data_IF_559268693826
#
_entry.id   IF_559268693826
#
_cell.length_a   1.000
_cell.length_b   1.000
_cell.length_c   1.000
_cell.angle_alpha   90.00
_cell.angle_beta   90.00
_cell.angle_gamma   90.00
#
_symmetry.space_group_name_H-M   'P 1'
#
loop_
_entity.id
_entity.type
_entity.pdbx_description
1 polymer ?
#
# COMPACT_ATOMS: atom_id res chain seq x y z
N UNK A 1 5.97 -2.10 -11.34
CA UNK A 1 5.03 -1.54 -10.84
C UNK A 1 5.86 0.07 -11.56
N UNK A 2 6.30 0.78 -11.26
CA UNK A 2 6.69 2.16 -11.38
C UNK A 2 7.03 2.24 -12.85
N UNK A 3 7.88 1.81 -13.68
CA UNK A 3 8.03 1.83 -14.94
C UNK A 3 6.51 1.70 -15.57
N UNK A 4 6.26 1.12 -15.51
CA UNK A 4 4.41 0.67 -15.90
C UNK A 4 3.59 1.93 -15.76
N UNK A 5 3.52 2.49 -14.52
CA UNK A 5 3.14 3.78 -14.30
C UNK A 5 3.31 4.94 -15.31
N UNK A 6 4.45 4.91 -15.36
CA UNK A 6 5.25 6.05 -15.92
C UNK A 6 4.54 6.19 -17.63
N UNK A 7 5.04 4.74 -18.11
CA UNK A 7 4.57 5.13 -19.55
C UNK A 7 3.07 4.89 -19.86
N UNK A 8 2.52 4.84 -18.62
CA UNK A 8 0.98 4.77 -18.63
C UNK A 8 0.42 6.42 -18.54
N UNK A 9 1.29 7.74 -18.23
CA UNK A 9 1.42 8.73 -17.69
C UNK A 9 0.64 8.45 -16.08
N UNK A 10 0.16 7.51 -15.58
CA UNK A 10 -0.52 7.44 -14.35
C UNK A 10 0.23 7.85 -12.94
N UNK A 11 1.56 8.21 -12.96
CA UNK A 11 2.35 8.14 -11.96
C UNK A 11 2.03 9.47 -11.32
N UNK A 12 1.70 10.57 -11.86
CA UNK A 12 1.46 11.83 -11.32
C UNK A 12 -0.02 11.68 -10.09
N UNK A 13 -0.84 10.84 -10.46
CA UNK A 13 -2.10 10.14 -9.30
C UNK A 13 -1.03 9.62 -7.85
N UNK A 14 0.31 9.13 -7.92
CA UNK A 14 0.61 8.08 -7.01
C UNK A 14 1.29 9.64 -6.14
N UNK A 15 2.11 10.50 -6.96
CA UNK A 15 3.08 11.33 -6.60
C UNK A 15 1.95 12.77 -5.77
N UNK A 16 0.49 12.68 -6.29
CA UNK A 16 -0.06 14.01 -5.99
C UNK A 16 0.35 15.61 -6.57
N UNK A 17 0.54 15.12 -7.41
CA UNK A 17 0.97 16.44 -8.34
C UNK A 17 -0.10 16.17 -9.87
N UNK A 18 -1.05 15.42 -10.05
CA UNK A 18 -1.98 15.45 -10.74
C UNK A 18 -2.62 16.52 -10.85
N UNK A 19 -3.13 17.73 -12.06
CA UNK A 19 -4.01 18.84 -11.91
C UNK A 19 -5.31 17.95 -11.66
N UNK A 20 -5.86 19.09 -10.81
CA UNK A 20 -7.47 18.98 -10.41
C UNK A 20 -7.90 18.51 -11.97
N UNK A 21 -9.14 18.33 -11.72
CA UNK A 21 -10.30 17.76 -12.92
C UNK A 21 -10.57 18.77 -13.80
N UNK A 22 -10.12 18.61 -15.11
CA UNK A 22 -10.31 19.77 -15.76
C UNK A 22 -11.64 20.33 -16.03
N UNK A 23 -11.71 21.48 -16.30
CA UNK A 23 -12.86 22.81 -15.82
C UNK A 23 -13.75 22.29 -16.77
N UNK A 24 -14.72 22.73 -16.70
CA UNK A 24 -16.28 22.59 -17.13
C UNK A 24 -16.18 23.29 -18.90
N UNK A 25 -15.17 24.29 -19.32
CA UNK A 25 -14.45 24.62 -20.42
C UNK A 25 -13.49 23.78 -21.37
N UNK A 26 -12.72 22.70 -20.87
CA UNK A 26 -11.82 21.86 -21.59
C UNK A 26 -11.81 21.31 -22.52
N UNK A 27 -11.44 21.00 -23.29
CA UNK A 27 -11.58 20.22 -24.38
C UNK A 27 -11.80 18.21 -24.27
N UNK A 28 -12.93 18.17 -25.02
CA UNK A 28 -13.66 16.95 -25.04
C UNK A 28 -12.52 15.78 -24.42
N UNK A 29 -11.71 15.93 -25.23
CA UNK A 29 -10.33 15.00 -25.57
C UNK A 29 -9.93 14.43 -24.29
N UNK A 30 -9.67 16.01 -23.25
CA UNK A 30 -8.61 16.48 -22.44
C UNK A 30 -9.18 15.79 -20.87
N UNK A 31 -10.78 15.73 -20.79
CA UNK A 31 -11.81 14.95 -19.81
C UNK A 31 -11.63 14.00 -20.01
N UNK A 32 -11.51 13.24 -21.22
CA UNK A 32 -11.39 11.33 -21.63
C UNK A 32 -10.33 11.36 -20.91
N UNK A 33 -9.12 11.62 -21.81
CA UNK A 33 -7.65 11.62 -21.49
C UNK A 33 -7.79 11.70 -19.92
N UNK A 34 -8.04 12.17 -18.89
CA UNK A 34 -8.19 12.44 -17.57
C UNK A 34 -8.63 11.01 -16.91
N UNK A 35 -9.82 10.87 -17.40
CA UNK A 35 -11.00 9.78 -16.65
C UNK A 35 -10.12 8.21 -17.12
N UNK A 36 -9.57 8.16 -18.60
CA UNK A 36 -8.65 7.29 -19.06
C UNK A 36 -7.60 6.85 -18.09
N UNK A 37 -7.08 7.69 -17.68
CA UNK A 37 -5.84 7.72 -16.58
C UNK A 37 -6.39 7.16 -15.31
N UNK A 38 -7.59 7.79 -14.82
CA UNK A 38 -8.27 7.64 -13.44
C UNK A 38 -8.17 6.06 -13.30
N UNK A 39 -9.13 5.62 -14.42
CA UNK A 39 -9.58 3.96 -14.85
C UNK A 39 -8.30 3.43 -14.17
N UNK A 40 -7.46 3.50 -15.53
CA UNK A 40 -5.89 3.06 -15.37
C UNK A 40 -5.38 2.59 -14.01
N UNK A 41 -5.54 3.58 -13.75
CA UNK A 41 -4.87 3.73 -12.56
C UNK A 41 -5.01 3.32 -10.97
N UNK A 42 -6.38 2.94 -10.73
CA UNK A 42 -7.17 1.69 -10.35
C UNK A 42 -6.99 0.36 -10.64
N UNK A 43 -6.90 0.29 -11.49
CA UNK A 43 -6.74 -0.94 -12.53
C UNK A 43 -6.03 -1.72 -12.19
N UNK A 44 -4.55 -0.85 -12.65
CA UNK A 44 -2.93 -1.11 -12.15
C UNK A 44 -3.04 -1.52 -10.69
N UNK A 45 -3.27 -0.63 -9.56
CA UNK A 45 -3.02 -1.10 -8.42
C UNK A 45 -4.00 -2.24 -7.87
N UNK A 46 -5.57 -2.30 -7.88
CA UNK A 46 -6.35 -3.62 -8.13
C UNK A 46 -5.38 -4.61 -8.18
N UNK A 47 -4.94 -4.77 -10.16
CA UNK A 47 -4.31 -6.36 -10.19
C UNK A 47 -2.68 -6.56 -9.86
N UNK A 48 -1.90 -5.35 -8.88
CA UNK A 48 -1.04 -5.42 -8.60
C UNK A 48 -0.35 -5.82 -7.10
N UNK A 49 -1.85 -5.47 -6.35
CA UNK A 49 -1.68 -5.86 -4.99
C UNK A 49 -2.00 -7.30 -4.33
N UNK A 50 -1.58 -7.82 -3.20
CA UNK A 50 -1.56 -9.25 -2.86
C UNK A 50 -3.62 -8.98 -2.56
N UNK A 51 -3.92 -10.20 -2.79
CA UNK A 51 -5.57 -10.26 -2.55
C UNK A 51 -5.80 -10.28 -1.51
N UNK A 52 -5.42 -10.28 -0.30
CA UNK A 52 -5.54 -9.95 1.36
C UNK A 52 -5.92 -8.04 1.08
N UNK A 53 -4.86 -7.17 0.56
CA UNK A 53 -5.13 -6.30 0.05
C UNK A 53 -6.18 -5.56 -0.52
N UNK A 54 -7.07 -6.13 -1.21
CA UNK A 54 -7.90 -5.80 -1.94
C UNK A 54 -9.52 -5.09 -1.81
N UNK A 55 -9.52 -5.95 -0.34
CA UNK A 55 -10.73 -5.48 0.55
C UNK A 55 -10.35 -4.27 1.23
N UNK A 56 -9.45 -4.07 1.60
CA UNK A 56 -8.79 -2.57 1.85
C UNK A 56 -9.59 -2.01 0.68
N UNK A 57 -9.47 -1.83 -0.25
CA UNK A 57 -9.84 -0.83 -1.19
C UNK A 57 -11.16 -1.17 -2.37
N UNK A 58 -12.30 -1.93 -1.71
CA UNK A 58 -12.68 -2.57 -2.32
C UNK A 58 -14.31 -1.75 -2.67
N UNK A 59 -13.81 -0.53 -2.04
CA UNK A 59 -15.52 0.45 -1.37
C UNK A 59 -14.90 1.54 -2.66
N UNK A 60 -13.83 1.76 -2.79
CA UNK A 60 -13.47 2.81 -4.12
C UNK A 60 -12.91 2.03 -4.97
N UNK A 61 -13.29 2.89 -6.31
CA UNK A 61 -12.81 3.10 -8.00
C UNK A 61 -12.21 4.09 -7.89
N UNK A 62 -11.66 4.73 -7.56
CA UNK A 62 -10.98 5.94 -7.58
C UNK A 62 -9.49 5.26 -6.97
N UNK A 63 -8.35 5.80 -7.70
CA UNK A 63 -7.07 5.00 -7.65
C UNK A 63 -6.06 6.08 -6.85
N UNK A 64 -6.01 7.52 -6.85
CA UNK A 64 -5.37 7.93 -5.82
C UNK A 64 -6.18 7.65 -4.66
N UNK A 65 -7.42 7.30 -4.49
CA UNK A 65 -8.00 7.11 -2.49
C UNK A 65 -7.68 6.25 -2.27
N UNK A 66 -7.88 4.98 -3.11
CA UNK A 66 -7.00 3.49 -3.18
C UNK A 66 -5.82 3.72 -2.77
N UNK A 67 -5.05 4.33 -3.28
CA UNK A 67 -3.43 4.57 -3.05
C UNK A 67 -3.17 5.13 -1.91
N UNK A 68 -4.37 5.66 -1.17
CA UNK A 68 -4.04 6.74 -0.12
C UNK A 68 -4.22 5.90 1.06
N UNK A 69 -5.75 4.80 0.94
CA UNK A 69 -5.94 3.78 2.14
C UNK A 69 -4.54 2.97 2.04
N UNK A 70 -4.08 2.30 1.09
CA UNK A 70 -2.83 1.61 1.00
C UNK A 70 -2.21 2.07 1.61
N UNK A 71 -1.71 3.45 1.46
CA UNK A 71 -0.36 3.85 2.26
C UNK A 71 -0.90 4.00 3.67
N UNK A 72 -1.81 4.57 4.24
CA UNK A 72 -2.33 4.64 5.58
C UNK A 72 -2.60 3.66 6.30
N UNK A 73 -2.77 2.57 5.66
CA UNK A 73 -2.60 0.95 6.41
C UNK A 73 -0.77 0.52 6.06
N UNK A 74 -0.50 1.13 5.71
CA UNK A 74 1.31 0.45 5.84
C UNK A 74 1.68 1.61 6.73
N UNK A 75 1.72 2.68 6.53
CA UNK A 75 2.28 4.21 7.30
C UNK A 75 2.57 3.25 8.68
N UNK A 76 3.62 2.92 9.35
CA UNK A 76 3.48 2.78 11.05
C UNK A 76 3.01 3.71 11.57
N UNK A 77 1.81 4.09 11.99
CA UNK A 77 1.40 4.73 13.42
C UNK A 77 2.03 5.70 14.19
N UNK A 78 2.94 4.81 14.72
CA UNK A 78 3.34 4.79 15.79
C UNK A 78 4.98 4.42 15.48
N UNK A 79 6.21 4.99 16.76
CA UNK A 79 7.53 4.67 16.41
C UNK A 79 7.69 3.21 17.10
N UNK A 80 6.65 3.29 18.23
CA UNK A 80 6.46 1.05 18.47
C UNK A 80 6.40 0.38 17.62
N UNK A 81 5.36 0.52 16.64
CA UNK A 81 5.34 -0.12 15.63
C UNK A 81 6.27 -0.50 14.58
N UNK A 82 7.12 0.84 14.17
CA UNK A 82 8.64 0.81 13.69
C UNK A 82 9.68 0.14 14.57
N UNK A 83 9.83 0.37 15.76
CA UNK A 83 10.79 -0.75 16.30
C UNK A 83 10.15 -2.20 16.75
N UNK A 84 8.61 -2.88 16.60
CA UNK A 84 8.36 -4.41 16.40
C UNK A 84 8.85 -4.46 14.76
N UNK A 85 8.62 -4.16 14.28
CA UNK A 85 8.56 -4.29 12.73
C UNK A 85 10.64 -4.69 12.32
N UNK A 86 10.77 -4.14 12.84
CA UNK A 86 12.72 -3.90 12.82
C UNK A 86 12.82 -5.65 13.80
N UNK A 87 12.48 -4.83 15.22
CA UNK A 87 12.48 -6.52 15.83
C UNK A 87 12.73 -7.82 15.07
N UNK A 88 11.32 -7.45 14.64
CA UNK A 88 10.21 -8.88 14.09
C UNK A 88 11.57 -9.58 12.70
N UNK A 89 11.91 -8.55 12.60
CA UNK A 89 12.59 -8.07 10.72
C UNK A 89 14.21 -8.49 11.35
N UNK A 90 14.74 -8.29 12.14
CA UNK A 90 15.88 -9.38 12.73
C UNK A 90 15.84 -10.36 13.37
N UNK A 91 14.64 -10.66 13.62
CA UNK A 91 14.22 -11.73 14.47
C UNK A 91 14.36 -13.10 13.57
N UNK A 92 13.40 -13.08 12.60
CA UNK A 92 13.45 -13.44 10.87
C UNK A 92 14.84 -13.70 10.34
N UNK A 93 15.44 -12.70 10.44
CA UNK A 93 17.04 -13.10 9.80
C UNK A 93 17.88 -13.89 10.81
N UNK A 94 18.02 -13.67 11.92
CA UNK A 94 18.66 -14.61 12.88
C UNK A 94 18.12 -15.94 13.07
N UNK A 95 17.09 -16.30 12.78
CA UNK A 95 16.31 -17.63 12.61
C UNK A 95 16.45 -18.10 11.60
N UNK A 96 16.53 -17.33 10.71
CA UNK A 96 17.31 -18.11 9.29
C UNK A 96 18.57 -18.52 9.31
N UNK A 97 19.61 -18.01 10.03
CA UNK A 97 20.47 -18.28 10.58
C UNK A 97 20.94 -19.58 11.19
N UNK A 98 19.81 -19.51 12.75
CA UNK A 98 19.79 -20.44 13.78
C UNK A 98 19.00 -21.16 13.34
N UNK A 99 18.99 -22.59 12.98
CA UNK A 99 17.77 -23.78 13.07
C UNK A 99 17.26 -23.23 14.12
N UNK A 100 15.79 -23.47 14.35
CA UNK A 100 15.17 -24.00 15.24
C UNK A 100 15.24 -24.28 16.97
N UNK A 101 14.99 -23.32 17.52
CA UNK A 101 14.52 -23.39 18.96
C UNK A 101 13.55 -22.75 19.35
N UNK A 102 12.52 -23.46 19.48
CA UNK A 102 11.57 -23.71 20.60
C UNK A 102 11.33 -22.56 21.57
N UNK A 103 9.86 -21.96 21.01
CA UNK A 103 9.59 -21.67 22.48
C UNK A 103 8.11 -22.80 22.84
N UNK A 104 7.57 -22.84 24.46
CA UNK A 104 7.16 -21.40 25.10
C UNK A 104 7.68 -21.17 26.30
N UNK A 105 7.19 -20.04 27.00
CA UNK A 105 7.32 -19.31 28.09
C UNK A 105 6.11 -20.36 28.60
N UNK A 106 6.44 -20.81 29.27
CA UNK A 106 5.39 -21.48 30.35
C UNK A 106 5.62 -20.86 31.92
N UNK A 107 5.14 -20.00 31.90
CA UNK A 107 5.29 -19.20 33.37
C UNK A 107 4.65 -20.32 34.46
N UNK A 108 4.48 -21.08 35.22
CA UNK A 108 4.67 -21.75 36.48
C UNK A 108 5.24 -21.18 37.52
N UNK A 109 4.72 -20.24 38.62
CA UNK A 109 5.29 -19.57 39.27
C UNK A 109 3.75 -20.27 40.54
N UNK A 110 4.73 -21.43 41.18
CA UNK A 110 3.73 -21.86 42.28
C UNK A 110 4.84 -21.65 43.50
N UNK A 111 4.27 -20.72 44.85
CA UNK A 111 4.82 -21.23 46.27
C UNK A 111 5.53 -20.89 46.54
N UNK A 112 5.53 -19.24 47.21
CA UNK A 112 5.35 -19.51 49.14
C UNK A 112 4.21 -19.23 49.36
#
# INVERSE_FOLDING_TARGET
MQIILMHYGCWQFFIKTEPADPDVGSAYKEKYDFQLRKDRTFTLIYTNISPELKSLISDTTDGAVAWKILKDHFEPMTRARVIQLLDEFFWLKVSLRRGCWHLPMSGKDSGI
#
